data_IF_975771168929
#
_entry.id   IF_975771168929
#
_cell.length_a   1.000
_cell.length_b   1.000
_cell.length_c   1.000
_cell.angle_alpha   90.00
_cell.angle_beta   90.00
_cell.angle_gamma   90.00
#
_symmetry.space_group_name_H-M   'P 1'
#
loop_
_entity.id
_entity.type
_entity.pdbx_description
1 polymer ?
#
# COMPACT_ATOMS: atom_id res chain seq x y z
N UNK A 1 -38.63 11.27 8.05
CA UNK A 1 -39.77 11.85 8.46
C UNK A 1 -39.75 13.08 9.20
N UNK A 2 -39.65 13.46 10.37
CA UNK A 2 -39.95 14.59 11.34
C UNK A 2 -39.39 15.79 10.97
N UNK A 3 -37.91 15.50 10.58
CA UNK A 3 -36.79 16.47 10.43
C UNK A 3 -37.46 16.97 8.45
N UNK A 4 -38.23 16.19 8.04
CA UNK A 4 -38.56 16.30 6.50
C UNK A 4 -39.78 16.74 6.62
N UNK A 5 -40.70 16.58 7.41
CA UNK A 5 -42.07 16.83 7.53
C UNK A 5 -42.21 18.83 7.79
N UNK A 6 -41.26 18.74 8.67
CA UNK A 6 -40.25 20.14 9.18
C UNK A 6 -39.95 21.30 7.86
N UNK A 7 -39.31 20.33 7.01
CA UNK A 7 -38.22 20.69 6.04
C UNK A 7 -39.59 21.61 4.66
N UNK A 8 -40.99 20.78 4.56
CA UNK A 8 -41.59 20.37 4.10
C UNK A 8 -43.01 21.82 4.15
N UNK A 9 -43.17 21.91 5.17
CA UNK A 9 -44.05 22.34 6.17
C UNK A 9 -45.37 22.37 6.06
N UNK A 10 -45.00 20.29 6.32
CA UNK A 10 -45.53 19.59 6.40
C UNK A 10 -46.30 19.13 8.15
N UNK A 11 -47.58 18.77 8.56
CA UNK A 11 -47.73 18.47 10.03
C UNK A 11 -47.53 16.66 9.70
N UNK A 12 -46.50 16.50 11.04
CA UNK A 12 -46.13 15.14 11.09
C UNK A 12 -47.54 14.22 11.79
N UNK A 13 -48.15 13.53 10.81
CA UNK A 13 -49.32 12.48 11.54
C UNK A 13 -48.55 11.49 12.04
N UNK A 14 -48.28 11.38 13.57
CA UNK A 14 -47.71 10.05 14.34
C UNK A 14 -49.05 9.41 15.06
N UNK A 15 -48.84 7.42 14.39
CA UNK A 15 -49.76 7.10 15.68
C UNK A 15 -48.85 6.35 17.04
N UNK A 16 -49.82 6.84 17.97
CA UNK A 16 -49.26 5.81 18.87
C UNK A 16 -49.64 4.45 18.85
N UNK A 17 -48.42 3.68 19.24
CA UNK A 17 -48.96 2.04 19.02
C UNK A 17 -48.17 1.46 20.54
N UNK A 18 -48.91 0.46 21.31
CA UNK A 18 -48.01 0.08 22.41
C UNK A 18 -47.04 -0.94 22.05
N UNK A 19 -45.89 -0.79 23.16
CA UNK A 19 -44.82 -1.78 22.59
C UNK A 19 -44.92 -3.03 22.22
N UNK A 20 -46.14 -3.48 23.08
CA UNK A 20 -46.72 -4.75 23.50
C UNK A 20 -47.15 -5.64 22.15
N UNK A 21 -47.75 -4.48 20.72
CA UNK A 21 -48.04 -4.78 19.91
C UNK A 21 -47.37 -4.85 18.93
N UNK A 22 -46.06 -4.02 19.35
CA UNK A 22 -44.68 -4.32 17.74
C UNK A 22 -44.33 -5.69 18.04
N UNK A 23 -44.66 -6.88 17.17
CA UNK A 23 -44.04 -7.77 16.98
C UNK A 23 -42.27 -7.12 16.70
N UNK A 24 -41.44 -6.64 17.51
CA UNK A 24 -40.13 -6.87 17.06
C UNK A 24 -40.05 -8.21 15.94
N UNK A 25 -39.86 -8.63 15.47
CA UNK A 25 -38.66 -9.71 14.91
C UNK A 25 -37.35 -9.52 15.32
N UNK A 26 -37.69 -9.76 16.66
CA UNK A 26 -36.26 -10.33 17.04
C UNK A 26 -36.10 -11.56 16.06
N UNK A 27 -35.50 -11.46 15.21
CA UNK A 27 -34.66 -12.01 14.37
C UNK A 27 -33.19 -12.96 15.42
N UNK A 28 -33.91 -14.22 15.76
CA UNK A 28 -33.10 -14.64 16.07
C UNK A 28 -31.58 -14.87 15.34
N UNK A 29 -31.01 -13.91 15.77
CA UNK A 29 -29.31 -13.87 15.70
C UNK A 29 -29.50 -14.59 16.68
N UNK A 30 -29.59 -16.08 17.31
CA UNK A 30 -28.44 -17.02 17.61
C UNK A 30 -27.45 -16.77 16.00
N UNK A 31 -26.31 -15.97 16.20
CA UNK A 31 -25.68 -16.15 15.61
C UNK A 31 -24.87 -17.28 16.42
N UNK A 32 -25.14 -18.10 16.05
CA UNK A 32 -24.08 -19.29 16.37
C UNK A 32 -23.25 -18.86 15.20
N UNK A 33 -22.25 -18.47 16.04
CA UNK A 33 -20.99 -18.22 15.59
C UNK A 33 -20.54 -19.75 14.90
N UNK A 34 -20.64 -19.74 14.03
CA UNK A 34 -20.25 -21.05 13.06
C UNK A 34 -18.35 -21.03 14.02
N UNK A 35 -18.04 -21.62 15.24
CA UNK A 35 -17.17 -21.84 15.82
C UNK A 35 -16.43 -22.39 14.49
N UNK A 36 -15.87 -21.38 13.84
CA UNK A 36 -14.57 -22.04 12.89
C UNK A 36 -13.65 -22.71 13.37
N UNK A 37 -14.28 -24.07 13.16
CA UNK A 37 -13.34 -25.12 13.80
C UNK A 37 -12.06 -24.78 13.57
N UNK A 38 -11.47 -24.83 14.74
CA UNK A 38 -9.91 -24.67 14.80
C UNK A 38 -10.02 -26.21 13.95
N UNK A 39 -9.48 -26.76 13.09
CA UNK A 39 -9.30 -27.43 12.66
C UNK A 39 -7.96 -27.59 13.33
N UNK A 40 -7.47 -28.22 14.24
CA UNK A 40 -6.81 -28.87 15.34
C UNK A 40 -5.43 -29.36 13.85
N UNK A 41 -5.26 -28.73 13.16
CA UNK A 41 -4.24 -28.80 12.40
C UNK A 41 -3.24 -30.17 13.18
N UNK A 42 -3.60 -31.43 12.86
CA UNK A 42 -3.03 -32.38 13.54
C UNK A 42 -1.29 -32.39 13.42
N UNK A 43 -0.66 -31.31 13.31
CA UNK A 43 0.31 -30.70 13.75
C UNK A 43 0.53 -30.01 14.75
N UNK A 44 -0.23 -29.69 15.69
CA UNK A 44 -0.40 -29.13 16.84
C UNK A 44 -0.41 -29.52 18.26
N UNK A 45 -0.25 -30.88 18.44
CA UNK A 45 -0.58 -32.00 19.57
C UNK A 45 0.97 -32.07 19.69
N UNK A 46 1.76 -31.97 19.73
CA UNK A 46 3.27 -32.46 18.88
C UNK A 46 4.79 -31.19 19.69
N UNK A 47 3.43 -30.12 19.82
CA UNK A 47 3.83 -28.58 19.82
C UNK A 47 4.05 -28.24 21.46
N UNK A 48 3.28 -28.54 22.24
CA UNK A 48 3.04 -28.30 23.22
C UNK A 48 4.33 -28.83 24.93
N UNK A 49 5.41 -28.96 24.20
CA UNK A 49 6.66 -28.54 25.05
C UNK A 49 6.93 -27.21 25.19
N UNK A 50 6.88 -26.69 27.02
CA UNK A 50 7.47 -25.53 26.80
C UNK A 50 8.98 -24.99 26.54
N UNK A 51 8.92 -24.89 24.71
CA UNK A 51 10.22 -24.66 24.14
C UNK A 51 9.66 -23.07 24.46
N UNK A 52 10.86 -22.57 25.50
CA UNK A 52 11.29 -21.00 25.27
C UNK A 52 10.52 -20.37 24.49
N UNK A 53 10.13 -19.16 24.41
CA UNK A 53 10.51 -18.05 23.18
C UNK A 53 11.94 -17.72 23.02
N UNK A 54 12.41 -18.26 22.31
CA UNK A 54 13.65 -18.46 21.31
C UNK A 54 12.82 -17.76 20.66
N UNK A 55 13.30 -16.07 20.96
CA UNK A 55 13.02 -14.75 20.05
C UNK A 55 14.00 -15.66 18.76
N UNK A 56 13.26 -16.38 17.80
CA UNK A 56 13.37 -15.88 16.77
C UNK A 56 14.58 -15.02 16.12
N UNK A 57 15.61 -15.25 15.80
CA UNK A 57 16.61 -14.02 15.77
C UNK A 57 15.67 -13.36 14.49
N UNK A 58 15.46 -12.27 14.88
CA UNK A 58 14.62 -11.43 13.72
C UNK A 58 15.71 -9.78 13.64
N UNK A 59 16.39 -9.75 12.47
CA UNK A 59 16.89 -8.67 12.43
C UNK A 59 16.42 -7.39 11.77
N UNK A 60 16.69 -6.35 12.31
CA UNK A 60 15.75 -5.12 11.77
C UNK A 60 16.04 -4.98 10.42
N UNK A 61 15.24 -4.67 9.41
CA UNK A 61 15.56 -3.53 7.97
C UNK A 61 16.63 -2.48 8.81
N UNK A 62 16.76 -1.96 9.62
CA UNK A 62 17.17 -0.47 9.64
C UNK A 62 18.67 -0.81 9.75
N UNK A 63 19.39 -2.22 10.20
CA UNK A 63 20.55 -2.49 10.32
C UNK A 63 21.35 -2.91 8.73
N UNK A 64 20.35 -3.07 7.93
CA UNK A 64 21.02 -3.30 6.68
C UNK A 64 20.79 -2.32 5.43
N UNK A 65 22.25 -2.06 5.29
CA UNK A 65 22.71 -1.02 4.66
C UNK A 65 23.02 -1.37 2.78
N UNK A 66 21.62 -2.31 2.36
CA UNK A 66 22.30 -3.04 1.02
C UNK A 66 21.24 -2.25 0.59
N UNK A 67 21.12 -2.41 -0.70
CA UNK A 67 20.52 -2.02 -1.69
C UNK A 67 18.93 -3.34 -2.20
N UNK A 68 17.92 -2.42 -2.07
CA UNK A 68 16.75 -3.90 -2.73
C UNK A 68 16.68 -4.44 -4.01
N UNK A 69 16.58 -5.46 -3.82
CA UNK A 69 17.01 -6.57 -5.03
C UNK A 69 15.36 -7.59 -5.19
N UNK A 70 15.50 -7.75 -5.95
CA UNK A 70 14.70 -8.56 -6.81
C UNK A 70 15.05 -9.58 -7.44
N UNK A 71 14.69 -11.14 -7.45
CA UNK A 71 14.94 -11.58 -8.94
C UNK A 71 13.70 -12.50 -9.75
N UNK A 72 13.71 -12.34 -10.75
CA UNK A 72 12.84 -12.58 -11.90
C UNK A 72 12.93 -14.28 -12.26
N UNK A 73 12.33 -15.11 -11.78
CA UNK A 73 13.30 -16.06 -12.59
C UNK A 73 12.62 -16.63 -13.49
N UNK A 74 10.82 -16.72 -13.90
CA UNK A 74 10.02 -17.24 -14.93
C UNK A 74 9.01 -16.89 -15.26
N UNK A 75 8.12 -16.98 -15.76
CA UNK A 75 6.74 -16.51 -16.42
C UNK A 75 6.17 -18.50 -16.78
N UNK A 76 4.54 -18.48 -16.42
CA UNK A 76 4.23 -19.51 -16.63
C UNK A 76 2.44 -19.57 -17.44
N UNK A 77 2.60 -20.44 -18.41
CA UNK A 77 1.04 -20.17 -18.32
C UNK A 77 0.39 -18.96 -18.84
N UNK A 78 1.17 -18.36 -19.77
CA UNK A 78 0.75 -16.94 -20.46
C UNK A 78 0.20 -17.83 -22.04
N UNK A 79 -0.92 -17.68 -22.02
CA UNK A 79 -1.93 -18.03 -23.64
C UNK A 79 -1.64 -16.58 -24.41
N UNK A 80 -0.45 -16.91 -24.76
CA UNK A 80 -0.29 -15.65 -26.03
C UNK A 80 0.48 -16.01 -27.26
N UNK A 81 0.81 -15.73 -28.37
CA UNK A 81 1.62 -16.32 -29.75
C UNK A 81 2.46 -16.67 -29.14
N UNK A 82 3.16 -18.21 -29.29
CA UNK A 82 4.54 -18.58 -29.22
C UNK A 82 5.90 -17.72 -30.25
N UNK A 83 6.88 -17.55 -30.24
CA UNK A 83 8.14 -16.60 -30.56
C UNK A 83 7.70 -15.11 -30.43
N UNK A 84 6.74 -14.69 -29.48
CA UNK A 84 6.67 -12.97 -28.91
C UNK A 84 7.95 -12.53 -28.23
N UNK A 85 8.60 -12.01 -28.17
CA UNK A 85 9.52 -11.09 -27.47
C UNK A 85 8.65 -10.55 -26.27
N UNK A 86 8.79 -11.26 -24.71
CA UNK A 86 8.23 -10.81 -23.89
C UNK A 86 9.22 -10.15 -22.93
N UNK A 87 8.89 -8.92 -21.94
CA UNK A 87 9.99 -8.34 -20.53
C UNK A 87 8.82 -8.13 -19.74
N UNK A 88 9.69 -8.08 -18.72
CA UNK A 88 9.17 -7.83 -17.88
C UNK A 88 9.69 -6.14 -16.73
N UNK A 89 8.85 -5.42 -16.32
CA UNK A 89 8.42 -4.49 -15.91
C UNK A 89 7.79 -4.35 -14.53
N UNK A 90 8.87 -3.54 -13.79
CA UNK A 90 8.80 -3.46 -12.50
C UNK A 90 8.80 -2.28 -10.86
N UNK A 91 8.24 -2.21 -10.39
CA UNK A 91 8.87 -0.76 -9.73
C UNK A 91 8.28 -0.51 -8.34
N UNK A 92 9.08 -0.10 -7.21
CA UNK A 92 8.29 -0.29 -6.04
C UNK A 92 7.30 1.48 -5.72
N UNK A 93 6.51 0.84 -5.01
CA UNK A 93 5.08 1.97 -4.63
C UNK A 93 4.92 2.01 -3.41
N UNK A 94 4.47 3.36 -2.88
CA UNK A 94 3.68 3.38 -1.49
C UNK A 94 2.44 4.12 -2.08
N UNK A 95 1.48 3.78 -1.74
CA UNK A 95 -0.02 4.06 -2.60
C UNK A 95 0.09 3.57 -3.64
N UNK A 96 0.24 5.04 -4.56
CA UNK A 96 0.41 5.40 -5.29
C UNK A 96 1.71 5.94 -6.32
N UNK A 97 2.47 6.44 -5.17
CA UNK A 97 3.67 7.58 -5.71
C UNK A 97 5.14 6.02 -5.23
N UNK A 98 5.70 5.99 -6.83
CA UNK A 98 6.78 5.51 -6.99
C UNK A 98 8.09 5.79 -5.99
N UNK A 99 8.70 4.78 -5.49
CA UNK A 99 9.54 5.18 -4.12
C UNK A 99 10.75 5.14 -4.94
N UNK A 100 11.46 4.53 -5.91
CA UNK A 100 12.27 5.03 -6.44
C UNK A 100 12.39 5.69 -7.90
N UNK A 101 13.61 6.46 -8.42
CA UNK A 101 13.30 7.49 -9.61
C UNK A 101 13.07 7.30 -11.43
N UNK A 102 13.24 5.66 -11.21
CA UNK A 102 12.86 5.27 -12.16
C UNK A 102 12.05 4.06 -11.94
N UNK A 103 11.42 3.36 -13.09
CA UNK A 103 10.77 1.78 -13.56
C UNK A 103 12.07 1.14 -13.64
N UNK A 104 12.05 -0.55 -13.64
CA UNK A 104 13.17 -1.14 -13.73
C UNK A 104 12.34 -2.16 -14.81
N UNK A 105 13.50 -2.98 -15.57
CA UNK A 105 13.08 -4.07 -16.02
C UNK A 105 13.99 -5.17 -16.48
N UNK A 106 13.53 -6.10 -17.09
CA UNK A 106 14.34 -7.33 -17.35
C UNK A 106 14.50 -7.36 -19.14
N UNK A 107 15.67 -7.95 -19.50
CA UNK A 107 16.21 -8.97 -20.79
C UNK A 107 14.50 -9.16 -21.31
N UNK A 108 14.58 -9.18 -22.65
CA UNK A 108 13.90 -9.31 -23.56
C UNK A 108 13.89 -10.81 -23.69
N UNK A 109 13.18 -11.34 -23.49
CA UNK A 109 12.86 -13.27 -23.48
C UNK A 109 12.19 -13.83 -25.03
N UNK A 110 12.26 -14.59 -25.57
CA UNK A 110 11.28 -15.08 -26.20
C UNK A 110 10.42 -16.31 -25.60
N UNK A 111 9.25 -16.37 -25.77
CA UNK A 111 7.68 -16.83 -25.23
C UNK A 111 8.22 -18.00 -26.23
N UNK A 112 7.86 -19.37 -25.10
CA UNK A 112 8.03 -20.95 -25.69
C UNK A 112 6.97 -21.47 -25.08
N UNK A 113 5.75 -21.73 -25.80
CA UNK A 113 4.87 -22.75 -25.34
C UNK A 113 4.15 -22.11 -23.77
N UNK A 114 4.09 -20.81 -24.20
CA UNK A 114 3.48 -19.68 -22.80
C UNK A 114 4.55 -19.84 -21.97
N UNK A 115 5.68 -20.46 -21.85
CA UNK A 115 6.64 -19.84 -20.74
C UNK A 115 7.92 -18.93 -20.93
N UNK A 116 8.44 -18.37 -20.00
CA UNK A 116 9.74 -17.73 -20.65
C UNK A 116 10.55 -18.05 -19.05
N UNK A 117 11.67 -18.11 -19.11
CA UNK A 117 13.20 -17.58 -18.10
C UNK A 117 13.60 -16.30 -18.28
N UNK A 118 13.82 -15.49 -17.11
CA UNK A 118 14.39 -14.70 -17.40
C UNK A 118 15.68 -14.98 -16.60
N UNK A 119 15.87 -15.42 -14.63
CA UNK A 119 16.43 -15.83 -13.90
C UNK A 119 17.25 -14.33 -13.49
N UNK A 120 16.87 -12.87 -14.04
CA UNK A 120 17.37 -11.88 -13.41
C UNK A 120 17.43 -11.07 -12.43
N UNK A 121 18.51 -10.75 -11.61
CA UNK A 121 18.15 -9.95 -10.61
C UNK A 121 18.28 -8.40 -11.14
N UNK A 122 17.24 -7.98 -10.48
CA UNK A 122 16.49 -6.31 -10.59
C UNK A 122 17.49 -5.77 -8.95
N UNK A 123 18.17 -4.68 -9.33
CA UNK A 123 18.88 -3.96 -8.21
C UNK A 123 18.32 -2.54 -8.33
N UNK A 124 17.72 -2.10 -6.52
CA UNK A 124 16.79 -1.02 -7.03
C UNK A 124 17.59 -0.26 -6.51
N UNK A 125 17.45 0.98 -6.69
CA UNK A 125 18.13 2.40 -6.01
C UNK A 125 17.00 2.65 -4.75
N UNK A 126 17.43 1.75 -4.04
CA UNK A 126 16.58 1.90 -2.44
C UNK A 126 17.00 0.88 -2.03
N UNK A 127 17.69 1.17 -0.63
CA UNK A 127 18.17 0.20 0.15
C UNK A 127 17.46 -0.33 1.36
N UNK A 128 17.39 -1.25 2.17
CA UNK A 128 16.43 -2.01 2.67
C UNK A 128 15.93 -1.45 3.83
N UNK A 129 17.11 -0.62 4.82
CA UNK A 129 16.92 0.47 5.52
C UNK A 129 15.72 1.22 5.43
N UNK A 130 15.75 1.84 4.21
CA UNK A 130 14.39 2.91 4.08
C UNK A 130 13.38 2.58 3.53
N UNK A 131 12.95 1.10 3.02
CA UNK A 131 11.77 0.53 2.95
C UNK A 131 10.68 0.42 4.00
N UNK A 132 9.22 1.45 3.60
CA UNK A 132 8.51 2.11 4.33
C UNK A 132 7.67 0.52 4.47
N UNK A 133 6.93 0.02 5.62
CA UNK A 133 6.19 -1.21 5.85
C UNK A 133 5.33 -1.66 5.23
N UNK A 134 4.78 -0.39 4.10
CA UNK A 134 3.75 -1.01 3.40
C UNK A 134 3.78 -0.39 1.82
N UNK A 135 5.55 -0.78 1.55
CA UNK A 135 6.16 -1.17 0.31
C UNK A 135 5.58 -2.23 -0.36
N UNK A 136 4.58 -1.46 -1.76
CA UNK A 136 4.17 -2.56 -2.67
C UNK A 136 5.33 -2.53 -3.81
N UNK A 137 5.45 -4.00 -4.38
CA UNK A 137 6.31 -4.10 -5.79
C UNK A 137 5.04 -4.61 -6.49
N UNK A 138 5.10 -4.01 -7.71
CA UNK A 138 4.40 -3.61 -9.19
C UNK A 138 5.05 -4.23 -10.11
N UNK A 139 4.30 -5.63 -10.67
CA UNK A 139 4.91 -5.95 -11.59
C UNK A 139 4.15 -6.22 -13.44
N UNK A 140 4.61 -5.81 -14.24
CA UNK A 140 3.67 -6.37 -15.54
C UNK A 140 4.86 -6.78 -16.58
N UNK A 141 4.11 -7.64 -17.03
CA UNK A 141 4.71 -8.69 -18.61
C UNK A 141 4.21 -7.69 -19.79
N UNK A 142 4.61 -7.02 -20.48
CA UNK A 142 4.39 -6.90 -22.20
C UNK A 142 5.36 -7.49 -22.75
N UNK A 143 4.85 -7.13 -24.09
CA UNK A 143 5.11 -7.86 -25.16
C UNK A 143 6.16 -6.80 -25.97
N UNK A 144 6.97 -6.74 -26.33
CA UNK A 144 8.17 -5.73 -27.09
C UNK A 144 8.02 -5.73 -28.21
N UNK A 145 7.93 -5.06 -29.55
CA UNK A 145 7.98 -4.69 -30.87
C UNK A 145 8.82 -3.46 -31.04
N UNK A 146 9.53 -3.77 -32.12
CA UNK A 146 10.20 -2.52 -32.80
C UNK A 146 9.47 -1.60 -34.12
N UNK A 147 8.50 -3.33 -34.90
CA UNK A 147 7.98 -2.23 -35.71
C UNK A 147 6.05 -2.07 -35.88
N UNK A 148 5.40 -3.03 -34.56
CA UNK A 148 4.69 -3.26 -34.75
C UNK A 148 3.39 -2.13 -33.58
N UNK A 149 2.34 -1.52 -34.69
CA UNK A 149 1.83 0.09 -33.76
C UNK A 149 0.60 -0.13 -34.19
N UNK A 150 -0.08 -0.73 -33.16
CA UNK A 150 -1.95 -1.03 -33.24
C UNK A 150 -2.27 0.05 -31.81
N UNK A 151 -3.21 -0.08 -31.78
CA UNK A 151 -4.15 0.71 -30.12
C UNK A 151 -3.77 0.28 -28.72
N UNK A 152 -2.82 -1.15 -29.03
CA UNK A 152 -3.10 -1.76 -28.04
C UNK A 152 -1.55 -1.80 -27.17
N UNK A 153 -0.67 -1.51 -28.54
CA UNK A 153 0.94 -0.79 -28.08
C UNK A 153 0.97 0.74 -28.00
N UNK A 154 1.88 0.84 -26.71
CA UNK A 154 2.38 2.24 -26.53
C UNK A 154 3.84 2.91 -26.80
N UNK A 155 4.02 3.91 -27.03
CA UNK A 155 5.56 4.13 -26.89
C UNK A 155 6.36 3.85 -26.09
N UNK A 156 7.46 3.32 -26.24
CA UNK A 156 8.43 3.33 -25.17
C UNK A 156 9.93 3.07 -25.23
N UNK A 157 10.44 3.80 -25.05
CA UNK A 157 11.51 3.97 -25.16
C UNK A 157 11.83 3.83 -26.57
N UNK A 158 12.66 3.61 -27.36
CA UNK A 158 13.21 3.79 -28.70
C UNK A 158 11.88 2.40 -29.77
N UNK A 159 11.19 2.08 -28.78
CA UNK A 159 10.19 0.45 -29.01
C UNK A 159 8.86 1.12 -29.16
N UNK A 160 8.13 -0.02 -29.27
CA UNK A 160 6.69 -0.13 -28.98
C UNK A 160 6.30 -1.46 -27.89
N UNK A 161 5.39 -0.97 -26.78
CA UNK A 161 5.71 -2.06 -25.47
C UNK A 161 4.01 -1.90 -25.50
N UNK A 162 3.32 -3.82 -25.34
CA UNK A 162 2.21 -3.73 -25.26
C UNK A 162 1.88 -4.72 -23.83
N UNK A 163 1.29 -3.46 -22.90
CA UNK A 163 0.96 -4.78 -21.83
C UNK A 163 -0.30 -5.77 -21.77
N UNK A 164 0.44 -6.83 -20.96
CA UNK A 164 -0.25 -8.57 -21.46
C UNK A 164 -0.82 -8.40 -20.17
N UNK A 165 -0.02 -8.75 -19.04
CA UNK A 165 -0.61 -9.13 -17.71
C UNK A 165 0.19 -8.03 -16.45
N UNK A 166 -0.55 -8.27 -15.43
CA UNK A 166 0.21 -7.22 -14.34
C UNK A 166 -0.17 -8.10 -13.25
N UNK A 167 0.51 -7.80 -11.71
CA UNK A 167 0.53 -8.10 -10.77
C UNK A 167 0.78 -7.35 -9.64
N UNK A 168 0.65 -7.18 -8.21
CA UNK A 168 0.89 -6.42 -7.65
C UNK A 168 1.15 -7.65 -6.06
N UNK A 169 2.56 -7.01 -5.14
CA UNK A 169 2.60 -7.92 -3.84
C UNK A 169 3.23 -6.75 -3.21
N UNK A 170 2.83 -7.11 -1.83
CA UNK A 170 3.76 -6.49 -0.87
C UNK A 170 5.21 -6.84 -0.67
N UNK A 171 6.02 -5.84 -0.53
CA UNK A 171 7.43 -6.30 -0.14
C UNK A 171 7.63 -7.02 1.25
N UNK A 172 6.62 -6.40 2.10
CA UNK A 172 6.26 -7.39 3.58
C UNK A 172 5.85 -8.01 3.90
N UNK A 173 5.60 -9.30 4.38
CA UNK A 173 4.24 -10.13 4.96
C UNK A 173 3.25 -9.38 6.03
N UNK A 174 2.42 -9.77 6.24
CA UNK A 174 1.71 -9.45 7.05
C UNK A 174 2.02 -9.13 8.54
N UNK A 175 2.97 -9.99 9.26
CA UNK A 175 4.08 -9.99 10.66
C UNK A 175 5.04 -8.64 10.23
N UNK A 176 5.28 -8.29 9.45
CA UNK A 176 6.56 -7.24 9.01
C UNK A 176 7.94 -7.77 8.49
N UNK A 177 7.69 -8.97 8.62
CA UNK A 177 8.93 -10.19 7.63
C UNK A 177 9.12 -9.49 6.34
N UNK A 178 10.29 -9.61 6.05
CA UNK A 178 10.51 -9.36 4.19
C UNK A 178 10.29 -10.91 3.89
N UNK A 179 9.36 -10.44 2.69
CA UNK A 179 9.37 -12.31 2.20
C UNK A 179 10.93 -12.61 1.94
N UNK A 180 11.05 -13.72 2.07
CA UNK A 180 12.44 -14.20 1.61
C UNK A 180 12.52 -15.51 0.63
N UNK A 181 11.19 -16.54 0.76
CA UNK A 181 10.58 -17.69 0.05
C UNK A 181 10.40 -17.10 -0.98
N UNK A 182 10.76 -17.86 -2.70
CA UNK A 182 10.44 -17.81 -3.71
C UNK A 182 8.64 -17.83 -4.06
N UNK A 183 8.23 -16.80 -4.81
CA UNK A 183 6.90 -16.64 -4.83
C UNK A 183 6.47 -16.71 -6.09
N UNK A 184 5.57 -17.53 -6.47
CA UNK A 184 4.56 -17.82 -7.60
C UNK A 184 3.13 -16.74 -7.56
N UNK A 185 3.45 -15.80 -8.30
CA UNK A 185 2.15 -14.51 -8.20
C UNK A 185 0.83 -14.79 -9.80
N UNK A 186 0.34 -15.13 -9.20
CA UNK A 186 -1.14 -15.35 -10.14
C UNK A 186 -1.12 -13.99 -10.51
N UNK A 187 -1.21 -13.02 -12.04
CA UNK A 187 -1.37 -11.80 -12.92
C UNK A 187 -2.64 -12.10 -13.17
N UNK A 188 -2.76 -10.88 -13.70
CA UNK A 188 -4.24 -10.21 -14.05
C UNK A 188 -4.40 -9.91 -15.22
N UNK A 189 -5.24 -10.41 -16.16
CA UNK A 189 -5.22 -9.45 -17.54
C UNK A 189 -5.11 -8.24 -17.51
N UNK A 190 -4.01 -7.37 -18.30
CA UNK A 190 -4.40 -5.96 -18.24
C UNK A 190 -5.36 -5.47 -19.05
N UNK A 191 -6.10 -4.79 -18.70
CA UNK A 191 -7.47 -3.89 -19.08
C UNK A 191 -6.70 -2.87 -20.66
N UNK A 192 -7.70 -3.76 -21.24
CA UNK A 192 -6.83 -2.75 -22.80
C UNK A 192 -7.78 -1.38 -23.36
N UNK A 193 -8.62 -0.66 -22.26
CA UNK A 193 -9.53 0.12 -22.25
C UNK A 193 -9.16 1.78 -21.47
N UNK A 194 -7.37 1.81 -21.21
CA UNK A 194 -7.37 2.58 -20.23
C UNK A 194 -5.74 3.38 -20.05
N UNK A 195 -5.37 4.31 -20.54
CA UNK A 195 -3.94 5.29 -20.45
C UNK A 195 -3.21 4.82 -21.45
N UNK A 196 -3.82 4.90 -23.10
CA UNK A 196 -2.70 4.92 -24.27
C UNK A 196 -1.50 6.11 -24.02
N UNK A 197 -2.17 7.16 -23.46
CA UNK A 197 -0.83 8.18 -22.83
C UNK A 197 -0.51 7.99 -21.84
N UNK A 198 -0.52 7.27 -20.76
CA UNK A 198 0.78 6.85 -19.79
C UNK A 198 2.10 6.15 -20.11
N UNK A 199 2.95 6.57 -20.49
CA UNK A 199 4.57 5.98 -20.37
C UNK A 199 4.76 4.66 -19.29
N UNK A 200 3.93 4.76 -18.39
CA UNK A 200 4.31 3.78 -17.02
C UNK A 200 2.96 2.89 -17.40
N UNK A 201 3.38 1.73 -17.48
CA UNK A 201 2.30 0.30 -17.91
C UNK A 201 2.03 0.04 -16.61
N UNK A 202 2.60 0.61 -15.56
CA UNK A 202 2.65 -0.58 -13.70
C UNK A 202 1.13 0.14 -13.35
N UNK A 203 0.29 -1.05 -12.42
CA UNK A 203 -0.79 -0.85 -11.82
C UNK A 203 -0.85 -0.13 -10.76
N UNK A 204 -0.02 0.64 -10.04
CA UNK A 204 0.36 1.04 -8.62
C UNK A 204 -1.27 0.77 -7.75
N UNK A 205 -2.31 1.33 -8.23
CA UNK A 205 -3.33 0.97 -7.63
C UNK A 205 -4.38 0.18 -7.66
N UNK A 206 -3.72 -1.01 -8.35
CA UNK A 206 -4.47 -2.20 -8.60
C UNK A 206 -4.39 -3.13 -7.53
N UNK A 207 -5.09 -3.98 -7.14
CA UNK A 207 -5.29 -5.42 -6.22
C UNK A 207 -4.05 -5.97 -5.90
N UNK A 208 -3.89 -6.20 -4.73
CA UNK A 208 -2.61 -6.89 -4.07
C UNK A 208 -3.33 -7.98 -4.05
N UNK A 209 -4.35 -8.90 -4.33
CA UNK A 209 -5.13 -9.96 -4.48
C UNK A 209 -4.44 -10.81 -5.59
N UNK A 210 -3.69 -12.42 -5.56
CA UNK A 210 -3.82 -12.88 -6.46
C UNK A 210 -5.18 -13.67 -7.47
N UNK A 211 -4.70 -13.70 -8.66
CA UNK A 211 -6.11 -13.76 -9.69
C UNK A 211 -6.10 -15.08 -8.89
N UNK A 212 -7.43 -15.45 -9.09
CA UNK A 212 -7.63 -16.53 -8.71
C UNK A 212 -8.29 -17.73 -9.64
N UNK A 213 -7.92 -17.52 -10.95
CA UNK A 213 -7.99 -18.28 -11.78
C UNK A 213 -6.00 -19.34 -11.91
N UNK A 214 -5.47 -18.88 -11.30
CA UNK A 214 -4.03 -18.99 -10.75
C UNK A 214 -3.21 -19.43 -12.21
N UNK A 215 -3.51 -18.68 -13.21
CA UNK A 215 -2.80 -18.48 -14.23
C UNK A 215 -3.67 -17.39 -15.28
N UNK A 216 -2.00 -16.39 -15.80
CA UNK A 216 -0.83 -17.09 -15.62
C UNK A 216 -0.05 -16.61 -14.65
N UNK A 217 1.12 -16.94 -14.81
CA UNK A 217 1.69 -17.03 -13.42
C UNK A 217 3.47 -16.20 -13.00
N UNK A 218 3.87 -15.60 -12.36
CA UNK A 218 5.18 -15.03 -12.57
C UNK A 218 5.67 -15.49 -10.98
N UNK A 219 7.02 -16.06 -11.04
CA UNK A 219 7.96 -16.95 -10.19
C UNK A 219 9.27 -15.65 -9.97
N UNK A 220 8.80 -14.92 -8.78
CA UNK A 220 10.11 -14.22 -8.42
C UNK A 220 10.80 -14.51 -6.56
N UNK A 221 11.34 -14.21 -6.39
CA UNK A 221 12.39 -14.05 -4.98
C UNK A 221 13.24 -12.46 -4.85
N UNK A 222 12.39 -12.06 -3.77
CA UNK A 222 13.31 -11.20 -2.81
C UNK A 222 14.78 -11.44 -2.49
N UNK A 223 15.59 -10.70 -2.31
CA UNK A 223 16.82 -10.31 -1.78
C UNK A 223 17.05 -11.16 -0.31
N UNK A 224 18.03 -12.23 -0.25
CA UNK A 224 18.46 -12.56 1.12
C UNK A 224 19.64 -11.68 1.78
N UNK A 225 19.16 -10.70 2.45
CA UNK A 225 20.09 -9.88 3.44
C UNK A 225 20.49 -10.54 4.69
N UNK A 226 20.25 -11.76 4.93
CA UNK A 226 20.83 -12.18 6.49
C UNK A 226 20.29 -13.74 6.01
N UNK A 227 21.89 -14.51 6.44
CA UNK A 227 22.14 -15.76 6.40
C UNK A 227 20.83 -16.86 7.20
N UNK A 228 20.59 -16.50 8.15
CA UNK A 228 19.81 -17.43 9.27
C UNK A 228 18.83 -16.81 9.71
N UNK A 229 18.69 -15.74 10.34
CA UNK A 229 17.79 -14.80 10.87
C UNK A 229 16.93 -14.31 9.83
N UNK A 230 15.35 -13.84 10.50
CA UNK A 230 14.38 -13.47 9.12
C UNK A 230 15.02 -12.41 9.33
N UNK A 231 14.62 -10.99 8.42
CA UNK A 231 14.88 -10.19 8.34
C UNK A 231 13.27 -9.25 8.42
N UNK A 232 13.07 -8.39 9.35
CA UNK A 232 11.71 -7.74 9.84
C UNK A 232 11.64 -6.23 9.53
N UNK A 233 10.74 -5.54 9.52
CA UNK A 233 10.48 -4.13 9.64
C UNK A 233 10.48 -4.03 11.28
N UNK A 234 11.07 -2.84 11.58
CA UNK A 234 11.31 -2.40 12.84
C UNK A 234 10.04 -2.86 14.12
N UNK A 235 10.45 -3.42 14.96
CA UNK A 235 9.01 -2.68 15.93
C UNK A 235 8.74 -1.53 16.44
N UNK A 236 7.32 -1.33 16.93
CA UNK A 236 6.71 0.04 17.49
C UNK A 236 8.21 0.89 18.36
N UNK A 237 8.15 -0.13 19.88
CA UNK A 237 9.36 0.58 20.66
C UNK A 237 10.48 0.60 19.90
N UNK A 238 11.69 -0.17 18.99
CA UNK A 238 12.47 0.34 17.99
C UNK A 238 12.19 1.86 17.36
N UNK A 239 10.94 2.16 16.56
CA UNK A 239 10.60 3.64 16.13
C UNK A 239 10.49 4.04 17.11
N UNK A 240 10.00 4.09 18.16
CA UNK A 240 9.72 4.90 19.62
C UNK A 240 11.12 5.44 19.90
N UNK A 241 11.91 4.76 19.99
CA UNK A 241 13.14 5.13 20.33
C UNK A 241 13.73 6.08 19.48
N UNK A 242 14.29 5.42 18.20
CA UNK A 242 14.38 6.13 17.26
C UNK A 242 13.95 7.48 16.93
N UNK A 243 12.75 7.62 16.80
CA UNK A 243 12.25 8.75 17.03
C UNK A 243 12.19 9.69 18.17
N UNK A 244 12.74 9.77 19.39
CA UNK A 244 13.37 9.65 20.47
C UNK A 244 14.20 10.83 20.58
N UNK A 245 15.13 9.83 19.94
CA UNK A 245 16.93 10.11 19.79
C UNK A 245 17.52 10.93 18.07
N UNK A 246 16.18 10.98 17.17
CA UNK A 246 16.24 12.16 16.48
C UNK A 246 15.91 13.66 16.26
N UNK A 247 14.86 13.24 17.59
CA UNK A 247 13.86 14.32 18.15
C UNK A 247 13.89 14.71 19.38
N UNK A 248 14.83 15.02 20.06
CA UNK A 248 15.08 14.85 21.31
C UNK A 248 13.97 16.26 22.00
N UNK A 249 13.88 17.38 21.68
CA UNK A 249 12.66 18.55 21.83
C UNK A 249 11.55 17.92 22.08
N UNK A 250 11.29 17.09 22.70
CA UNK A 250 9.95 16.59 23.33
C UNK A 250 9.66 17.67 24.66
N UNK A 251 10.34 17.88 25.29
CA UNK A 251 10.33 18.68 26.43
C UNK A 251 10.61 20.48 26.71
N UNK A 252 10.57 21.22 25.28
CA UNK A 252 10.50 22.34 25.27
C UNK A 252 9.07 22.58 25.94
N UNK A 253 9.54 23.47 26.92
CA UNK A 253 8.06 24.43 27.51
C UNK A 253 7.76 25.10 26.19
N UNK A 254 6.97 24.71 26.08
CA UNK A 254 5.93 25.77 25.03
C UNK A 254 4.91 26.48 26.07
N UNK A 255 5.58 27.31 26.49
CA UNK A 255 5.36 28.37 27.71
C UNK A 255 4.88 29.42 26.75
N UNK A 256 3.84 29.09 25.78
CA UNK A 256 2.21 30.18 25.37
C UNK A 256 1.78 29.74 24.32
N UNK A 257 0.39 29.49 24.00
CA UNK A 257 -0.41 29.13 23.24
C UNK A 257 -0.63 30.01 21.82
N UNK A 258 -0.32 31.19 22.40
CA UNK A 258 -0.49 32.61 21.71
C UNK A 258 0.60 33.09 20.49
N UNK A 259 2.08 32.58 21.13
CA UNK A 259 2.78 33.09 19.81
C UNK A 259 3.13 31.87 18.53
N UNK A 260 2.39 30.76 19.11
CA UNK A 260 2.37 29.86 17.80
C UNK A 260 1.15 29.71 16.45
N UNK A 261 0.29 30.72 16.87
CA UNK A 261 -0.87 30.68 16.69
C UNK A 261 -0.68 31.92 15.83
N UNK A 262 -0.02 33.06 15.77
CA UNK A 262 0.27 34.11 15.35
C UNK A 262 1.33 33.70 14.28
N UNK A 263 2.32 32.99 14.32
CA UNK A 263 3.49 32.99 13.40
C UNK A 263 2.76 31.86 12.69
N UNK A 264 2.25 30.66 12.86
CA UNK A 264 1.21 30.05 11.45
C UNK A 264 0.42 30.80 10.84
N UNK A 265 -0.38 31.73 11.60
CA UNK A 265 -1.28 32.35 10.98
C UNK A 265 -0.45 33.34 9.88
N UNK A 266 0.67 34.03 10.03
CA UNK A 266 1.35 34.86 9.34
C UNK A 266 2.33 34.32 8.51
N UNK A 267 3.08 33.59 8.69
CA UNK A 267 4.08 32.51 8.20
C UNK A 267 3.60 30.91 7.05
N UNK A 268 2.45 30.51 7.73
CA UNK A 268 2.02 29.16 7.14
C UNK A 268 0.57 29.83 6.23
N UNK A 269 0.92 28.90 4.75
CA UNK A 269 -0.79 29.31 4.17
C UNK A 269 -1.70 28.19 4.50
N UNK A 270 -2.34 28.80 5.31
CA UNK A 270 -3.25 27.79 5.40
C UNK A 270 -4.75 27.21 4.32
N UNK A 271 -4.27 28.28 3.69
CA UNK A 271 -5.41 28.12 2.64
C UNK A 271 -5.12 26.82 1.72
N UNK A 272 -4.00 25.66 2.06
CA UNK A 272 -3.71 24.78 2.13
C UNK A 272 -4.55 23.58 2.73
N UNK A 273 -5.13 24.29 3.85
CA UNK A 273 -6.12 23.42 4.46
C UNK A 273 -7.57 23.38 4.09
N UNK A 274 -7.87 24.58 3.60
CA UNK A 274 -8.63 25.15 2.73
C UNK A 274 -9.73 24.24 1.67
N UNK A 275 -8.24 24.11 0.72
CA UNK A 275 -8.33 23.25 -0.31
C UNK A 275 -8.93 22.16 -0.99
N UNK A 276 -9.67 21.94 -1.83
CA UNK A 276 -10.29 20.12 -1.93
C UNK A 276 -9.36 19.53 -1.98
N UNK A 277 -9.64 18.08 -1.61
CA UNK A 277 -9.22 17.05 -1.09
C UNK A 277 -8.34 16.32 -2.23
N UNK A 278 -8.24 16.58 -3.83
CA UNK A 278 -7.77 16.51 -4.96
C UNK A 278 -6.99 17.84 -5.68
N UNK A 279 -7.18 19.09 -4.54
CA UNK A 279 -5.79 20.10 -5.02
C UNK A 279 -4.38 19.65 -5.01
N UNK A 280 -3.93 19.49 -6.03
CA UNK A 280 -2.12 19.48 -6.05
C UNK A 280 -1.61 20.52 -5.13
N UNK A 281 -0.83 19.42 -4.62
CA UNK A 281 0.07 20.45 -3.61
C UNK A 281 1.57 20.58 -4.54
N UNK A 282 2.15 21.90 -4.01
CA UNK A 282 3.55 21.71 -4.65
C UNK A 282 4.91 21.34 -3.70
N UNK A 283 5.90 20.43 -4.31
CA UNK A 283 7.03 20.52 -3.21
C UNK A 283 7.17 21.47 -1.95
N UNK A 284 7.39 22.56 -2.53
CA UNK A 284 7.22 23.75 -1.12
C UNK A 284 6.35 23.42 -0.17
N UNK A 285 4.52 22.89 -0.48
CA UNK A 285 3.91 23.27 0.19
C UNK A 285 4.24 21.56 1.34
N UNK A 286 4.50 20.75 0.73
CA UNK A 286 5.08 19.43 1.46
C UNK A 286 5.84 19.32 2.61
N UNK A 287 7.15 20.18 1.68
CA UNK A 287 8.10 20.49 3.01
C UNK A 287 7.47 21.31 3.85
N UNK A 288 7.08 22.21 3.84
CA UNK A 288 6.22 23.12 4.82
C UNK A 288 5.44 22.51 6.00
N UNK A 289 4.28 21.39 5.49
CA UNK A 289 4.06 20.67 6.27
C UNK A 289 5.03 20.01 6.80
N UNK A 290 5.53 19.05 6.37
CA UNK A 290 6.67 18.18 7.49
C UNK A 290 7.11 19.16 8.23
N UNK A 291 7.63 20.11 8.14
CA UNK A 291 8.75 21.28 9.06
C UNK A 291 7.85 21.83 10.08
N UNK A 292 6.43 22.06 9.59
CA UNK A 292 5.32 22.69 10.86
C UNK A 292 4.75 21.48 11.43
N UNK A 293 4.87 19.93 11.16
CA UNK A 293 4.03 19.10 11.90
C UNK A 293 3.46 19.29 13.06
N UNK A 294 4.78 19.38 14.07
CA UNK A 294 4.43 19.53 15.79
C UNK A 294 3.14 20.82 15.62
N UNK A 295 3.05 21.85 15.13
CA UNK A 295 2.84 23.05 15.65
C UNK A 295 1.08 22.55 14.75
N UNK A 296 0.73 21.83 13.92
CA UNK A 296 -0.36 21.09 12.93
C UNK A 296 -1.07 20.33 13.89
N UNK A 297 -0.34 19.77 14.63
CA UNK A 297 -0.67 18.76 15.62
C UNK A 297 -1.72 19.54 16.55
N UNK A 298 -0.95 20.33 17.27
CA UNK A 298 -1.33 21.47 18.09
C UNK A 298 -3.05 21.97 17.92
N UNK A 299 -2.85 22.32 16.64
CA UNK A 299 -3.82 23.32 16.10
C UNK A 299 -4.81 22.15 16.01
N UNK A 300 -4.83 20.97 15.43
CA UNK A 300 -5.81 20.22 15.29
C UNK A 300 -6.26 20.05 17.15
N UNK A 301 -5.80 19.82 17.77
CA UNK A 301 -6.26 19.23 19.61
C UNK A 301 -6.68 20.39 19.81
N UNK A 302 -6.49 21.89 19.68
CA UNK A 302 -7.34 22.76 20.22
C UNK A 302 -8.54 23.06 19.17
N UNK A 303 -8.37 22.76 17.98
CA UNK A 303 -9.59 22.36 17.32
C UNK A 303 -10.78 21.52 17.56
N UNK A 304 -10.51 20.36 18.16
CA UNK A 304 -11.46 19.69 18.52
C UNK A 304 -11.93 19.76 19.97
N UNK A 305 -11.76 20.54 20.60
CA UNK A 305 -12.24 21.15 21.94
C UNK A 305 -13.22 22.35 21.55
N UNK A 306 -13.52 22.50 20.40
CA UNK A 306 -14.14 23.91 19.91
C UNK A 306 -15.81 23.28 19.26
N UNK A 307 -16.57 23.30 19.05
CA UNK A 307 -17.58 22.44 18.19
C UNK A 307 -17.45 23.18 17.09
N UNK A 308 -17.05 24.25 16.35
CA UNK A 308 -17.20 24.86 15.43
C UNK A 308 -15.97 24.29 14.41
N UNK A 309 -15.04 23.78 14.55
CA UNK A 309 -14.10 23.43 13.15
C UNK A 309 -14.07 21.88 13.01
N UNK A 310 -15.59 21.37 13.30
CA UNK A 310 -15.63 19.46 13.27
C UNK A 310 -15.53 19.26 11.69
N UNK A 311 -16.32 19.97 10.63
CA UNK A 311 -16.28 19.51 9.30
C UNK A 311 -14.79 20.00 8.73
N UNK A 312 -13.74 19.93 8.67
CA UNK A 312 -12.90 20.17 7.77
C UNK A 312 -11.65 19.72 8.09
N UNK A 313 -10.93 19.16 9.46
CA UNK A 313 -10.24 18.82 9.95
C UNK A 313 -9.46 17.46 10.41
N UNK A 314 -10.51 16.57 10.36
CA UNK A 314 -10.79 15.63 10.56
C UNK A 314 -9.98 13.77 9.67
N UNK A 315 -9.91 14.52 8.36
CA UNK A 315 -9.69 13.63 7.69
C UNK A 315 -8.16 13.12 6.99
N UNK A 316 -7.64 14.37 7.14
CA UNK A 316 -6.05 14.57 6.29
C UNK A 316 -5.26 14.11 7.07
N UNK A 317 -5.14 13.80 7.95
CA UNK A 317 -3.85 13.66 8.73
C UNK A 317 -3.78 12.06 9.48
N UNK A 318 -4.77 11.41 8.80
CA UNK A 318 -4.90 9.60 8.80
C UNK A 318 -3.85 8.86 7.77
N UNK A 319 -3.50 9.71 6.76
CA UNK A 319 -2.53 9.00 5.50
C UNK A 319 -1.54 9.62 5.05
N UNK A 320 -1.08 10.65 6.00
CA UNK A 320 0.65 11.11 5.90
C UNK A 320 1.18 9.79 6.76
#
# INVERSE_FOLDING_TARGET
>A
FIRECLSCDKIPELILVSSEKIQLERSQQDSKLEERQRTKSTASEASSTLKRKSKQCSVSTWTIEEPFTITVHSLHKLNYDNKTKVALQCGLYYAEERLCGKVYQTAEQVLEDGQCAWEETIRFEMDVCNLPRMAKLCLVVYESSATQKNSRFRKYQDKYACPIVWVNTTVFDYKGALKSVPLTLSAWPYPQEGDEYSGCMLRPLGWLTQNPTREPAVTISFGKYHQTAQVCYPGIDEILEYANQEFPDRNGSFSTCGEVTIFLLTTFPLSIFRNSRYASMTIKDKSNIVKYRLYLSHLYIVSSQSRIIRNHFNDKLLRF
#
